data_IF_818638476926
#
_entry.id   IF_818638476926
#
_cell.length_a   1.000
_cell.length_b   1.000
_cell.length_c   1.000
_cell.angle_alpha   90.00
_cell.angle_beta   90.00
_cell.angle_gamma   90.00
#
_symmetry.space_group_name_H-M   'P 1'
#
loop_
_entity.id
_entity.type
_entity.pdbx_description
1 polymer ?
#
# COMPACT_ATOMS: atom_id res chain seq x y z
N UNK A 1 -11.23 15.31 -17.39
CA UNK A 1 -10.36 14.68 -18.23
C UNK A 1 -11.59 13.76 -18.70
N UNK A 2 -11.27 13.05 -19.91
CA UNK A 2 -12.15 11.89 -21.04
C UNK A 2 -11.24 10.71 -21.28
N UNK A 3 -11.84 10.02 -20.85
CA UNK A 3 -11.58 8.02 -21.04
C UNK A 3 -12.01 7.76 -22.36
N UNK A 4 -11.25 6.98 -23.03
CA UNK A 4 -11.95 6.65 -24.55
C UNK A 4 -12.50 4.93 -24.73
N UNK A 5 -11.73 4.82 -23.40
CA UNK A 5 -11.84 3.00 -23.09
C UNK A 5 -12.82 2.69 -22.61
N UNK A 6 -13.48 3.09 -21.20
CA UNK A 6 -14.36 3.05 -20.32
C UNK A 6 -15.04 3.88 -20.16
N UNK A 7 -16.34 3.14 -19.92
CA UNK A 7 -18.13 3.51 -19.61
C UNK A 7 -17.87 3.98 -18.10
N UNK A 8 -17.15 3.64 -17.13
CA UNK A 8 -17.48 4.72 -16.25
C UNK A 8 -16.57 5.53 -16.08
N UNK A 9 -16.93 6.92 -14.91
CA UNK A 9 -16.42 7.71 -14.39
C UNK A 9 -15.38 7.23 -13.44
N UNK A 10 -14.11 8.33 -13.10
CA UNK A 10 -13.25 8.09 -11.86
C UNK A 10 -13.67 9.74 -11.22
N UNK A 11 -13.03 9.63 -9.64
CA UNK A 11 -12.83 10.85 -9.11
C UNK A 11 -11.44 10.55 -8.30
N UNK A 12 -10.72 11.26 -8.19
CA UNK A 12 -9.56 11.24 -7.49
C UNK A 12 -9.57 12.53 -7.02
N UNK A 13 -10.01 12.57 -5.41
CA UNK A 13 -9.90 13.74 -4.17
C UNK A 13 -8.68 13.67 -3.46
N UNK A 14 -7.96 14.75 -3.78
CA UNK A 14 -6.70 14.43 -3.28
C UNK A 14 -6.12 15.88 -1.99
N UNK A 15 -6.51 15.80 -0.43
CA UNK A 15 -6.35 17.23 0.33
C UNK A 15 -4.76 16.85 0.89
N UNK A 16 -4.30 18.07 -0.14
CA UNK A 16 -2.88 18.15 0.21
C UNK A 16 -2.65 18.90 1.58
N UNK A 17 -1.61 18.11 2.63
CA UNK A 17 -1.56 18.70 4.18
C UNK A 17 0.14 19.10 4.35
N UNK A 18 0.56 18.75 4.78
CA UNK A 18 2.18 19.05 4.91
C UNK A 18 3.31 18.71 4.16
N UNK A 19 4.55 18.93 4.49
CA UNK A 19 6.06 17.85 3.99
C UNK A 19 6.38 17.05 4.58
N UNK A 20 7.00 16.24 4.19
CA UNK A 20 7.03 15.23 4.97
C UNK A 20 8.27 15.56 6.02
N UNK A 21 7.72 14.53 7.27
CA UNK A 21 8.87 14.73 8.52
C UNK A 21 7.92 13.01 9.15
N UNK A 22 9.27 12.64 9.94
CA UNK A 22 8.74 11.29 10.47
C UNK A 22 7.47 11.59 11.73
N UNK A 23 6.83 12.88 12.24
CA UNK A 23 6.03 13.25 13.10
C UNK A 23 4.72 13.04 11.89
N UNK A 24 5.31 14.10 11.13
CA UNK A 24 3.91 13.94 9.42
C UNK A 24 3.47 12.96 9.27
N UNK A 25 4.31 11.86 9.00
CA UNK A 25 3.96 10.83 8.05
C UNK A 25 3.31 9.99 8.91
N UNK A 26 3.51 9.87 10.89
CA UNK A 26 3.12 9.31 11.21
C UNK A 26 1.68 9.27 11.56
N UNK A 27 1.37 10.79 11.81
CA UNK A 27 0.33 11.19 12.19
C UNK A 27 -0.67 11.13 10.84
N UNK A 28 -0.60 11.32 9.73
CA UNK A 28 -1.07 10.93 8.43
C UNK A 28 -0.95 9.70 8.25
N UNK A 29 -0.33 8.85 8.33
CA UNK A 29 -0.61 7.55 7.94
C UNK A 29 -1.64 6.45 8.73
N UNK A 30 -1.39 7.35 10.61
CA UNK A 30 -2.26 6.90 11.64
C UNK A 30 -3.93 7.46 10.86
N UNK A 31 -3.87 8.47 10.72
CA UNK A 31 -4.93 9.03 10.47
C UNK A 31 -5.70 8.24 9.12
N UNK A 32 -4.95 8.02 8.29
CA UNK A 32 -5.73 6.99 6.53
C UNK A 32 -5.92 5.79 7.22
N UNK A 33 -4.68 5.18 8.09
CA UNK A 33 -5.03 3.79 8.40
C UNK A 33 -6.52 3.64 9.11
N UNK A 34 -7.28 4.74 10.10
CA UNK A 34 -8.63 4.67 10.62
C UNK A 34 -9.41 5.24 9.63
N UNK A 35 -9.65 5.76 9.05
CA UNK A 35 -10.61 6.31 7.53
C UNK A 35 -10.56 5.40 6.75
N UNK A 36 -9.49 4.36 6.04
CA UNK A 36 -10.00 3.75 5.17
C UNK A 36 -10.84 2.68 5.23
N UNK A 37 -10.97 1.79 6.34
CA UNK A 37 -12.66 1.16 6.48
C UNK A 37 -13.59 1.62 6.72
N UNK A 38 -14.02 2.76 7.54
CA UNK A 38 -15.04 3.94 7.18
C UNK A 38 -15.67 4.11 5.93
N UNK A 39 -14.25 4.44 4.99
CA UNK A 39 -14.54 5.16 3.60
C UNK A 39 -14.68 3.93 2.80
N UNK A 40 -14.71 2.62 3.08
CA UNK A 40 -14.34 1.74 2.07
C UNK A 40 -16.71 1.69 2.41
N UNK A 41 -16.75 1.36 3.81
CA UNK A 41 -18.21 0.85 4.21
C UNK A 41 -18.85 2.00 3.61
N UNK A 42 -18.84 3.26 3.87
CA UNK A 42 -19.83 4.12 3.43
C UNK A 42 -20.10 4.91 1.75
N UNK A 43 -18.35 4.28 1.49
CA UNK A 43 -18.88 4.66 -0.44
C UNK A 43 -18.79 3.58 -0.77
N UNK A 44 -18.73 2.12 -0.58
CA UNK A 44 -18.83 1.14 -1.30
C UNK A 44 -19.79 0.47 -0.79
N UNK A 45 -19.97 0.18 0.82
CA UNK A 45 -21.26 -1.02 1.10
C UNK A 45 -22.24 -0.15 1.02
N UNK A 46 -22.53 0.56 1.54
CA UNK A 46 -23.70 1.37 1.89
C UNK A 46 -24.23 2.01 0.93
N UNK A 47 -23.34 3.01 0.44
CA UNK A 47 -23.80 4.09 -1.02
C UNK A 47 -24.12 3.10 -2.04
N UNK A 48 -22.88 2.29 -2.32
CA UNK A 48 -22.55 1.75 -3.68
C UNK A 48 -22.13 2.31 -4.55
N UNK A 49 -21.48 2.96 -4.58
CA UNK A 49 -21.18 4.15 -5.51
C UNK A 49 -19.83 3.45 -6.45
N UNK A 50 -19.35 2.56 -6.33
CA UNK A 50 -18.59 2.14 -7.21
C UNK A 50 -18.18 0.70 -6.30
N UNK A 51 -17.04 -0.16 -7.79
CA UNK A 51 -16.54 -1.22 -7.00
C UNK A 51 -15.07 -0.86 -6.37
N UNK A 52 -14.67 0.14 -7.66
CA UNK A 52 -12.98 0.32 -6.76
C UNK A 52 -13.28 1.86 -6.07
N UNK A 53 -12.98 1.73 -4.28
CA UNK A 53 -13.53 2.49 -3.85
C UNK A 53 -11.68 2.14 -2.77
N UNK A 54 -10.69 3.36 -2.70
CA UNK A 54 -9.54 3.67 -2.20
C UNK A 54 -9.29 4.94 -1.20
N UNK A 55 -8.64 4.64 0.19
CA UNK A 55 -8.50 5.96 1.02
C UNK A 55 -7.04 5.55 1.23
N UNK A 56 -6.18 6.58 1.24
CA UNK A 56 -4.91 6.51 1.70
C UNK A 56 -3.64 7.64 1.40
N UNK A 57 -2.94 7.16 1.64
CA UNK A 57 -1.81 8.65 1.81
C UNK A 57 -1.24 8.62 0.05
N UNK A 58 -0.90 9.46 -0.22
CA UNK A 58 -0.59 10.11 -1.57
C UNK A 58 0.95 11.12 -1.54
N UNK A 59 2.17 10.58 -1.63
CA UNK A 59 3.21 11.37 -1.65
C UNK A 59 4.03 11.74 -3.37
N UNK A 60 4.22 13.27 -2.71
CA UNK A 60 4.96 13.14 -4.30
C UNK A 60 5.37 14.84 -3.84
N UNK A 61 7.25 14.55 -4.44
CA UNK A 61 8.52 15.28 -4.24
C UNK A 61 8.60 16.28 -3.17
N UNK A 62 8.48 15.03 -1.89
CA UNK A 62 8.91 15.34 -0.55
C UNK A 62 7.38 15.99 0.29
N UNK A 63 6.09 16.02 -0.52
CA UNK A 63 5.01 16.76 0.12
C UNK A 63 3.98 15.31 0.15
N UNK A 64 3.31 15.80 1.03
CA UNK A 64 2.18 14.44 1.11
C UNK A 64 0.43 15.06 1.47
N UNK A 65 -0.21 14.01 1.37
CA UNK A 65 -1.98 14.46 1.65
C UNK A 65 -2.80 13.14 1.65
N UNK A 66 -3.98 13.36 1.99
CA UNK A 66 -5.13 12.11 2.07
C UNK A 66 -5.41 12.43 0.74
N UNK A 67 -5.58 11.33 0.44
CA UNK A 67 -6.57 10.76 -1.14
C UNK A 67 -7.58 9.93 -0.92
N UNK A 68 -8.67 10.63 -1.73
CA UNK A 68 -9.97 9.24 -2.13
C UNK A 68 -9.70 8.86 -3.50
N UNK A 69 -10.03 7.58 -4.01
CA UNK A 69 -10.72 7.33 -5.42
C UNK A 69 -11.59 6.48 -5.29
N UNK A 70 -12.36 7.02 -6.48
CA UNK A 70 -13.45 5.99 -6.45
C UNK A 70 -13.99 6.12 -8.19
N UNK A 71 -13.93 4.81 -8.68
CA UNK A 71 -14.71 4.63 -10.01
C UNK A 71 -15.99 4.24 -9.81
N UNK A 72 -16.66 4.89 -10.69
CA UNK A 72 -18.41 4.54 -10.49
C UNK A 72 -19.22 4.56 -11.79
N UNK A 73 -20.26 4.23 -11.87
CA UNK A 73 -21.11 4.81 -12.88
C UNK A 73 -22.03 6.03 -12.60
N UNK A 74 -21.88 6.35 -12.16
CA UNK A 74 -22.30 7.83 -11.79
C UNK A 74 -21.69 8.63 -12.25
N UNK A 75 -22.33 10.56 -12.15
CA UNK A 75 -21.79 11.27 -12.64
C UNK A 75 -19.96 11.35 -11.62
N UNK A 76 -19.10 12.50 -11.74
CA UNK A 76 -18.07 12.73 -10.46
C UNK A 76 -18.14 13.84 -9.57
N UNK A 77 -19.51 15.04 -9.93
CA UNK A 77 -19.99 15.44 -9.05
C UNK A 77 -20.89 15.49 -8.41
N UNK A 78 -21.71 14.08 -8.26
CA UNK A 78 -22.56 13.68 -7.62
C UNK A 78 -21.37 13.04 -6.32
N UNK A 79 -20.23 12.03 -6.88
CA UNK A 79 -19.50 11.33 -5.98
C UNK A 79 -18.27 12.47 -5.61
N UNK A 80 -18.09 13.39 -5.84
CA UNK A 80 -17.15 14.41 -5.24
C UNK A 80 -18.35 14.90 -3.88
N UNK A 81 -19.53 14.98 -4.35
CA UNK A 81 -20.75 15.53 -2.80
C UNK A 81 -20.66 14.09 -1.98
N UNK A 82 -21.00 13.06 -2.47
CA UNK A 82 -20.49 11.84 -1.63
C UNK A 82 -19.40 11.86 -0.60
N UNK A 83 -18.16 12.37 -1.14
CA UNK A 83 -16.90 12.08 -0.68
C UNK A 83 -17.09 13.44 0.87
N UNK A 84 -17.27 14.45 0.03
CA UNK A 84 -17.31 15.57 1.14
C UNK A 84 -18.13 15.38 2.31
N UNK A 85 -19.36 14.72 1.96
CA UNK A 85 -20.27 14.30 3.40
C UNK A 85 -19.58 13.31 4.42
N UNK A 86 -19.16 12.11 3.49
CA UNK A 86 -17.88 11.40 4.31
C UNK A 86 -16.86 11.82 5.15
N UNK A 87 -16.14 12.99 4.15
CA UNK A 87 -15.15 13.82 4.97
C UNK A 87 -15.68 14.60 5.98
N UNK A 88 -16.76 15.05 6.21
CA UNK A 88 -17.53 15.64 7.15
C UNK A 88 -17.71 14.99 8.64
N UNK A 89 -18.30 13.58 8.23
CA UNK A 89 -18.53 12.90 9.17
C UNK A 89 -17.20 12.39 9.73
N UNK A 90 -16.10 11.74 9.07
CA UNK A 90 -14.72 11.62 9.99
C UNK A 90 -14.39 12.23 11.51
N UNK A 91 -14.91 13.55 11.25
CA UNK A 91 -14.88 14.38 12.86
C UNK A 91 -15.43 13.24 14.01
N UNK A 92 -16.90 13.66 13.73
CA UNK A 92 -17.84 12.29 14.13
C UNK A 92 -17.40 11.17 15.16
N UNK A 93 -16.74 10.32 13.59
CA UNK A 93 -16.26 9.21 13.95
C UNK A 93 -14.93 9.36 14.64
N UNK A 94 -14.27 9.89 14.50
CA UNK A 94 -12.93 9.63 15.25
C UNK A 94 -13.17 10.13 16.91
N UNK A 95 -13.96 11.21 16.82
CA UNK A 95 -14.67 12.00 18.34
C UNK A 95 -15.45 11.45 19.42
N UNK A 96 -15.97 10.36 18.75
CA UNK A 96 -17.04 9.45 19.45
C UNK A 96 -16.15 7.83 19.85
N UNK A 97 -15.23 7.62 19.07
CA UNK A 97 -14.57 5.90 18.69
C UNK A 97 -14.56 5.81 20.56
N UNK A 98 -14.58 4.74 21.03
CA UNK A 98 -14.08 4.83 22.42
C UNK A 98 -12.94 4.54 22.71
N UNK A 99 -12.14 5.06 23.95
CA UNK A 99 -10.23 4.96 23.92
C UNK A 99 -9.86 3.48 23.99
N UNK A 100 -10.90 2.69 23.78
CA UNK A 100 -10.51 1.11 24.13
C UNK A 100 -10.12 0.50 22.42
N UNK A 101 -10.88 1.33 21.45
CA UNK A 101 -10.87 0.75 20.16
C UNK A 101 -10.18 1.30 19.59
N UNK A 102 -9.58 2.83 19.59
CA UNK A 102 -8.19 3.51 19.08
C UNK A 102 -7.14 2.89 19.38
N UNK A 103 -7.16 2.49 20.95
CA UNK A 103 -5.61 2.07 21.16
C UNK A 103 -5.66 0.80 20.15
N UNK A 104 -6.58 0.17 20.34
CA UNK A 104 -6.33 -1.46 19.50
C UNK A 104 -5.98 -0.93 17.96
N UNK A 105 -6.45 0.27 17.37
CA UNK A 105 -6.01 0.90 16.35
C UNK A 105 -4.95 0.81 15.61
N UNK A 106 -4.29 1.92 17.15
CA UNK A 106 -3.14 2.14 16.92
C UNK A 106 -2.12 1.48 17.03
N UNK A 107 -2.50 0.22 17.58
CA UNK A 107 -1.79 -1.03 17.78
C UNK A 107 -1.31 -1.77 16.59
N UNK A 108 -3.16 -2.32 16.21
CA UNK A 108 -2.96 -3.00 15.12
C UNK A 108 -2.13 -1.65 13.71
N UNK A 109 -2.17 -0.96 13.94
CA UNK A 109 -1.18 0.02 12.93
C UNK A 109 0.09 -0.08 12.75
N UNK A 110 0.81 -0.04 14.03
CA UNK A 110 2.20 -0.56 14.57
C UNK A 110 2.39 -1.82 14.35
N UNK A 111 1.99 -2.55 14.45
CA UNK A 111 2.25 -4.00 13.86
C UNK A 111 2.37 -4.35 12.89
N UNK A 112 1.29 -3.84 11.65
CA UNK A 112 1.23 -3.56 10.40
C UNK A 112 2.61 -2.38 9.74
N UNK A 113 2.88 -1.90 10.77
CA UNK A 113 4.09 -0.62 9.60
C UNK A 113 5.37 -1.55 10.18
N UNK A 114 6.12 -2.69 11.21
CA UNK A 114 7.19 -2.76 11.35
C UNK A 114 7.00 -4.18 10.87
N UNK A 115 6.08 -4.83 10.22
CA UNK A 115 5.88 -6.08 9.59
C UNK A 115 7.35 -6.30 8.60
N UNK A 116 7.81 -7.67 8.73
CA UNK A 116 9.32 -7.66 7.98
C UNK A 116 8.57 -7.96 6.64
N UNK A 117 8.65 -7.33 5.76
CA UNK A 117 8.23 -8.21 3.97
C UNK A 117 8.80 -9.77 4.14
N UNK A 118 7.58 -10.87 3.72
CA UNK A 118 8.10 -12.03 3.50
C UNK A 118 8.77 -12.34 2.24
N UNK A 119 8.91 -11.52 1.06
CA UNK A 119 9.12 -11.60 -0.17
C UNK A 119 10.62 -10.60 -0.52
N UNK A 120 11.85 -10.93 -1.06
CA UNK A 120 12.61 -10.03 -1.51
C UNK A 120 12.14 -8.68 -2.26
N UNK A 121 11.40 -9.50 -3.41
CA UNK A 121 10.97 -8.14 -4.12
C UNK A 121 10.38 -7.22 -3.01
N UNK A 122 9.47 -7.35 -1.71
CA UNK A 122 9.10 -6.31 -1.17
C UNK A 122 9.76 -5.65 -0.38
N UNK A 123 11.07 -6.27 0.48
CA UNK A 123 12.35 -5.81 0.91
C UNK A 123 13.03 -4.77 -0.24
N UNK A 124 12.92 -5.12 -1.36
CA UNK A 124 13.88 -4.37 -2.09
C UNK A 124 13.05 -3.28 -2.17
N UNK A 125 11.80 -3.06 -2.92
CA UNK A 125 11.01 -1.79 -3.09
C UNK A 125 11.16 -0.93 -1.67
N UNK A 126 10.95 -1.32 -0.75
CA UNK A 126 11.42 -0.72 0.38
C UNK A 126 12.33 0.13 0.72
N UNK A 127 13.45 -0.34 0.43
CA UNK A 127 15.12 -0.10 0.46
C UNK A 127 15.10 1.10 -1.27
N UNK A 128 14.46 0.32 -1.93
CA UNK A 128 14.37 1.29 -3.38
C UNK A 128 13.57 2.59 -3.51
N UNK A 129 12.76 2.29 -2.62
CA UNK A 129 11.84 3.90 -2.31
C UNK A 129 12.75 5.24 -1.33
N UNK A 130 13.26 4.57 -0.30
CA UNK A 130 14.29 5.10 0.39
C UNK A 130 15.13 6.06 -0.58
N UNK A 131 15.84 5.11 -1.52
CA UNK A 131 16.99 5.49 -2.41
C UNK A 131 16.26 6.66 -3.29
N UNK A 132 15.40 6.36 -4.11
CA UNK A 132 14.67 7.08 -5.27
C UNK A 132 14.34 8.20 -4.63
N UNK A 133 13.95 8.28 -3.39
CA UNK A 133 13.03 9.71 -2.62
C UNK A 133 14.47 10.50 -1.86
N UNK A 134 15.62 10.10 -2.28
CA UNK A 134 16.58 11.10 -1.45
C UNK A 134 16.48 10.68 0.05
N UNK A 135 15.81 9.93 0.38
CA UNK A 135 15.75 9.69 2.10
C UNK A 135 16.56 9.20 3.06
N UNK A 136 17.16 7.65 2.70
CA UNK A 136 18.36 6.94 2.81
C UNK A 136 17.84 6.62 4.28
N UNK A 137 16.41 6.23 4.93
CA UNK A 137 16.32 6.43 6.02
C UNK A 137 15.60 4.87 6.43
N UNK A 138 16.39 3.89 5.94
CA UNK A 138 16.01 2.23 5.75
C UNK A 138 15.30 1.86 7.24
N UNK A 139 15.80 2.63 8.64
CA UNK A 139 14.89 1.84 9.42
C UNK A 139 14.06 3.21 10.45
N UNK A 140 13.26 3.89 9.18
CA UNK A 140 12.10 4.32 9.06
C UNK A 140 10.45 3.93 9.97
N UNK A 141 10.62 2.53 9.84
CA UNK A 141 9.62 2.05 10.46
C UNK A 141 9.63 1.75 12.06
N UNK A 142 10.74 1.82 12.56
CA UNK A 142 10.88 1.35 13.63
C UNK A 142 11.09 3.47 14.56
N UNK A 143 11.56 4.04 13.35
CA UNK A 143 11.46 5.57 14.02
C UNK A 143 10.15 5.97 14.02
N UNK A 144 9.36 5.97 13.31
CA UNK A 144 8.15 6.42 12.88
C UNK A 144 6.84 5.77 13.82
N UNK A 145 7.31 4.07 14.07
CA UNK A 145 6.28 3.38 15.41
C UNK A 145 6.70 4.56 16.86
N UNK A 146 7.56 4.66 17.24
CA UNK A 146 8.16 5.12 18.14
C UNK A 146 7.48 6.63 18.96
N UNK A 147 6.96 7.18 17.43
CA UNK A 147 6.69 8.48 17.41
C UNK A 147 4.54 7.91 17.37
N UNK A 148 4.20 6.72 16.83
CA UNK A 148 2.91 6.59 16.67
C UNK A 148 2.41 6.14 18.06
N UNK A 149 3.25 5.79 18.78
CA UNK A 149 3.11 5.43 20.53
C UNK A 149 2.65 6.45 21.21
N UNK A 150 3.29 7.86 20.61
CA UNK A 150 3.12 8.94 21.67
C UNK A 150 1.84 9.86 21.16
N UNK A 151 1.03 9.57 19.83
CA UNK A 151 -0.06 10.17 19.58
C UNK A 151 -0.97 10.08 19.91
N UNK A 152 -2.03 10.86 20.45
CA UNK A 152 -3.28 10.85 21.04
C UNK A 152 -4.32 11.08 19.89
N UNK A 153 -5.52 10.77 20.23
CA UNK A 153 -7.09 11.11 19.34
C UNK A 153 -6.64 12.56 19.22
N UNK A 154 -6.71 13.58 19.91
CA UNK A 154 -6.88 14.64 20.02
C UNK A 154 -5.78 15.60 19.17
N UNK A 155 -4.40 14.87 18.67
CA UNK A 155 -3.27 15.42 17.76
C UNK A 155 -3.99 14.79 16.25
N UNK A 156 -5.10 13.81 16.03
CA UNK A 156 -6.11 13.82 14.98
C UNK A 156 -7.03 14.67 14.78
N UNK A 157 -7.55 14.82 15.94
CA UNK A 157 -8.49 16.22 15.87
C UNK A 157 -8.07 16.82 15.12
N UNK A 158 -7.02 17.68 15.86
CA UNK A 158 -6.33 19.29 15.51
C UNK A 158 -6.04 19.01 14.29
N UNK A 159 -5.08 17.90 13.99
CA UNK A 159 -5.03 17.33 12.02
C UNK A 159 -6.14 17.66 11.13
N UNK A 160 -7.07 17.11 11.67
CA UNK A 160 -8.77 17.17 10.81
C UNK A 160 -9.02 18.52 10.41
N UNK A 161 -8.72 19.23 11.65
CA UNK A 161 -9.60 20.32 11.84
C UNK A 161 -8.78 21.27 10.87
N UNK A 162 -8.16 21.42 10.99
CA UNK A 162 -6.35 22.06 10.32
C UNK A 162 -6.66 21.66 8.53
N UNK A 163 -6.55 20.70 8.55
CA UNK A 163 -5.89 20.35 6.81
C UNK A 163 -6.81 19.61 6.15
N UNK A 164 -7.84 19.18 6.99
CA UNK A 164 -8.61 18.02 6.08
C UNK A 164 -10.40 18.72 6.31
N UNK A 165 -10.94 19.16 7.00
CA UNK A 165 -12.45 19.67 7.38
C UNK A 165 -12.56 20.64 6.37
N UNK A 166 -13.77 20.25 5.51
CA UNK A 166 -15.02 21.32 4.57
C UNK A 166 -14.51 23.19 5.28
N UNK A 167 -14.31 23.31 6.32
CA UNK A 167 -14.68 24.47 7.45
C UNK A 167 -13.19 25.35 7.31
N UNK A 168 -12.16 24.10 6.86
CA UNK A 168 -11.19 24.85 7.33
C UNK A 168 -10.35 25.87 6.22
N UNK A 169 -9.82 26.94 6.67
CA UNK A 169 -9.35 28.03 5.57
C UNK A 169 -7.83 27.51 4.99
N UNK A 170 -7.38 26.54 5.74
CA UNK A 170 -6.21 25.72 5.15
C UNK A 170 -6.38 24.80 4.55
N UNK A 171 -7.40 24.15 4.09
CA UNK A 171 -7.68 23.22 3.51
C UNK A 171 -7.04 23.58 1.72
N UNK A 172 -6.49 22.27 1.66
CA UNK A 172 -5.93 22.14 -0.12
C UNK A 172 -6.49 21.22 -0.45
N UNK A 173 -7.09 21.69 -2.11
CA UNK A 173 -8.58 20.43 -2.46
C UNK A 173 -8.17 20.16 -3.77
N UNK A 174 -7.78 19.33 -4.30
CA UNK A 174 -7.25 18.88 -5.75
C UNK A 174 -8.39 17.80 -5.94
N UNK A 175 -9.90 17.71 -7.09
CA UNK A 175 -10.51 17.03 -7.74
C UNK A 175 -10.04 16.77 -8.96
N UNK A 176 -10.11 15.41 -9.63
CA UNK A 176 -9.45 14.97 -10.52
C UNK A 176 -10.81 14.20 -11.37
N UNK A 177 -11.57 15.02 -12.00
CA UNK A 177 -12.75 14.32 -12.84
C UNK A 177 -12.42 13.49 -14.40
N UNK A 178 -12.63 12.09 -14.00
CA UNK A 178 -12.45 11.29 -15.50
C UNK A 178 -13.80 11.18 -15.83
N UNK A 179 -14.24 11.65 -17.09
CA UNK A 179 -15.94 11.13 -17.73
C UNK A 179 -15.40 9.94 -18.88
N UNK A 180 -16.21 9.21 -18.58
CA UNK A 180 -16.15 8.54 -20.23
C UNK A 180 -16.94 9.72 -21.54
N UNK A 181 -15.95 9.30 -22.40
CA UNK A 181 -15.85 10.14 -23.82
C UNK A 181 -17.07 9.67 -24.46
N UNK A 182 -18.24 10.05 -25.30
CA UNK A 182 -19.12 10.00 -26.18
C UNK A 182 -18.56 8.85 -27.16
N UNK A 183 -17.76 8.60 -27.46
CA UNK A 183 -17.37 7.12 -27.82
C UNK A 183 -16.96 5.85 -27.40
N UNK A 184 -16.73 6.08 -26.47
CA UNK A 184 -16.63 4.82 -24.88
C UNK A 184 -18.22 4.79 -24.33
N UNK A 185 -19.12 5.79 -24.95
CA UNK A 185 -20.87 5.36 -24.33
C UNK A 185 -21.52 4.54 -25.70
N UNK A 186 -20.75 4.70 -27.07
CA UNK A 186 -21.45 4.32 -28.50
C UNK A 186 -20.67 2.99 -28.30
N UNK A 187 -19.89 2.70 -27.84
CA UNK A 187 -19.05 1.11 -28.26
C UNK A 187 -19.46 0.12 -27.23
N UNK A 188 -19.94 0.67 -26.04
CA UNK A 188 -20.90 0.45 -24.89
C UNK A 188 -22.43 -0.27 -25.86
N UNK A 189 -23.01 0.55 -26.44
CA UNK A 189 -24.28 0.49 -26.65
C UNK A 189 -24.41 -0.03 -28.05
N UNK A 190 -23.48 0.08 -28.90
CA UNK A 190 -23.42 -1.29 -30.36
C UNK A 190 -23.24 -2.94 -29.59
N UNK A 191 -22.39 -3.11 -28.41
CA UNK A 191 -22.05 -4.48 -27.48
C UNK A 191 -23.22 -4.96 -27.08
N UNK A 192 -24.37 -3.63 -26.25
CA UNK A 192 -25.82 -4.28 -26.11
C UNK A 192 -26.97 -4.67 -26.78
N UNK A 193 -26.40 -4.30 -28.04
CA UNK A 193 -27.62 -4.11 -28.77
C UNK A 193 -27.53 -5.70 -29.95
N UNK A 194 -26.40 -6.00 -29.46
CA UNK A 194 -26.17 -7.77 -30.75
C UNK A 194 -26.86 -8.90 -29.59
N UNK A 195 -26.84 -8.26 -28.66
CA UNK A 195 -27.64 -9.29 -27.63
C UNK A 195 -29.26 -8.80 -26.68
N UNK A 196 -30.02 -8.83 -27.58
CA UNK A 196 -31.36 -8.83 -27.13
C UNK A 196 -31.55 -10.47 -27.75
N UNK A 197 -31.38 -11.56 -26.57
CA UNK A 197 -32.38 -12.55 -26.38
C UNK A 197 -32.20 -12.51 -24.53
N UNK A 198 -33.25 -12.35 -24.22
CA UNK A 198 -33.83 -12.34 -22.88
C UNK A 198 -33.44 -13.85 -22.20
N UNK A 199 -32.77 -14.26 -21.50
CA UNK A 199 -32.34 -15.03 -20.54
C UNK A 199 -31.11 -14.77 -19.45
N UNK A 200 -31.31 -14.97 -18.01
CA UNK A 200 -30.23 -15.13 -17.38
C UNK A 200 -30.01 -13.91 -16.73
N UNK A 201 -30.50 -13.19 -15.65
CA UNK A 201 -30.65 -13.45 -14.22
C UNK A 201 -29.89 -14.55 -13.66
N UNK A 202 -28.62 -14.43 -12.99
CA UNK A 202 -28.08 -15.61 -11.89
C UNK A 202 -27.08 -16.16 -12.64
N UNK A 203 -25.67 -15.70 -12.86
CA UNK A 203 -24.35 -16.04 -12.85
C UNK A 203 -23.77 -15.18 -12.28
N UNK A 204 -23.27 -15.30 -11.17
CA UNK A 204 -21.54 -15.04 -11.06
C UNK A 204 -20.64 -15.84 -11.49
N UNK A 205 -19.36 -16.14 -11.88
CA UNK A 205 -18.22 -16.68 -11.41
C UNK A 205 -17.96 -16.59 -12.46
N UNK A 206 -16.03 -15.95 -12.26
CA UNK A 206 -14.58 -16.12 -12.80
C UNK A 206 -14.22 -15.62 -14.34
N UNK A 207 -13.72 -14.36 -13.73
CA UNK A 207 -12.24 -13.85 -14.49
C UNK A 207 -11.83 -13.32 -13.84
N UNK A 208 -11.01 -13.85 -12.68
CA UNK A 208 -9.85 -12.98 -11.89
C UNK A 208 -8.77 -12.81 -12.73
N UNK A 209 -8.34 -11.84 -13.21
CA UNK A 209 -6.88 -11.13 -13.37
C UNK A 209 -6.41 -9.77 -13.99
N UNK A 210 -6.26 -8.69 -12.73
CA UNK A 210 -5.34 -7.60 -12.64
C UNK A 210 -5.30 -6.74 -11.52
N UNK A 211 -5.40 -7.82 -10.21
CA UNK A 211 -5.05 -7.10 -9.24
C UNK A 211 -4.17 -8.04 -8.62
N UNK A 212 -2.85 -7.62 -8.87
CA UNK A 212 -1.75 -8.18 -7.95
C UNK A 212 -0.74 -7.05 -7.84
N UNK A 213 -1.19 -5.59 -7.09
CA UNK A 213 -0.33 -5.38 -6.11
C UNK A 213 -1.65 -4.76 -4.74
N UNK A 214 -1.25 -5.27 -3.61
CA UNK A 214 -1.41 -4.51 -2.23
C UNK A 214 -2.38 -5.37 -1.43
N UNK A 215 -1.18 -6.46 -0.30
CA UNK A 215 -2.08 -6.79 0.64
C UNK A 215 -3.25 -7.70 1.17
N UNK A 216 -2.81 -9.05 1.27
CA UNK A 216 -3.43 -10.09 1.57
C UNK A 216 -3.76 -9.55 3.14
N UNK A 217 -5.06 -9.35 3.63
CA UNK A 217 -5.78 -9.01 5.04
C UNK A 217 -6.89 -10.55 5.24
N UNK A 218 -6.35 -11.41 5.99
CA UNK A 218 -7.13 -12.20 6.51
C UNK A 218 -7.51 -12.01 7.71
N UNK A 219 -8.61 -11.52 8.39
CA UNK A 219 -9.14 -11.60 9.97
C UNK A 219 -10.55 -12.79 9.33
N UNK A 220 -10.02 -14.14 10.44
CA UNK A 220 -10.91 -14.79 10.69
C UNK A 220 -10.96 -14.71 12.47
N UNK A 221 -11.90 -14.13 12.79
CA UNK A 221 -12.22 -14.71 14.40
C UNK A 221 -13.13 -15.89 14.47
N UNK A 222 -13.02 -16.99 15.13
CA UNK A 222 -13.43 -18.13 15.48
C UNK A 222 -13.57 -18.02 17.28
N UNK A 223 -14.36 -18.20 17.98
CA UNK A 223 -14.29 -18.70 19.17
C UNK A 223 -14.79 -19.86 19.98
N UNK A 224 -13.73 -20.02 21.30
CA UNK A 224 -13.80 -20.75 22.48
C UNK A 224 -13.71 -22.41 21.96
N UNK A 225 -13.42 -23.20 22.75
CA UNK A 225 -12.93 -23.11 24.37
C UNK A 225 -11.44 -23.37 25.21
N UNK A 226 -11.18 -23.01 26.19
CA UNK A 226 -10.12 -23.28 26.69
C UNK A 226 -10.44 -24.52 27.46
N UNK A 227 -9.69 -25.20 27.07
CA UNK A 227 -9.37 -26.58 28.34
C UNK A 227 -7.61 -26.59 28.72
N UNK A 228 -7.66 -26.51 29.87
CA UNK A 228 -6.16 -27.28 30.46
C UNK A 228 -5.51 -28.29 30.27
N UNK A 229 -4.69 -29.14 29.77
CA UNK A 229 -4.18 -29.84 30.36
C UNK A 229 -2.96 -29.86 29.68
N UNK A 230 -1.68 -29.57 30.92
CA UNK A 230 -0.40 -29.66 30.97
C UNK A 230 -0.09 -31.12 31.16
N UNK A 231 0.62 -31.67 29.72
CA UNK A 231 1.75 -33.03 29.35
C UNK A 231 1.74 -33.45 28.18
N UNK A 232 2.50 -32.38 27.70
CA UNK A 232 2.99 -33.24 26.33
C UNK A 232 4.53 -31.83 26.14
N UNK A 233 5.19 -31.47 26.65
CA UNK A 233 5.98 -31.06 26.24
C UNK A 233 7.62 -31.79 26.71
N UNK A 234 7.54 -32.66 25.93
CA UNK A 234 8.70 -33.64 25.42
C UNK A 234 8.86 -34.67 24.43
N UNK A 235 9.95 -34.59 23.63
CA UNK A 235 9.95 -35.88 22.70
C UNK A 235 9.87 -35.23 21.27
N UNK A 236 10.87 -34.71 21.02
CA UNK A 236 11.93 -35.10 19.58
C UNK A 236 13.14 -34.35 18.76
N UNK A 237 13.83 -34.46 19.34
CA UNK A 237 15.47 -33.90 18.66
C UNK A 237 15.82 -35.10 17.30
N UNK A 238 15.59 -34.21 16.37
CA UNK A 238 16.26 -34.47 15.10
C UNK A 238 17.05 -36.02 14.65
N UNK A 239 17.62 -36.36 13.64
CA UNK A 239 17.72 -35.86 12.31
C UNK A 239 16.81 -36.33 11.02
N UNK A 240 16.58 -35.95 10.13
CA UNK A 240 16.48 -36.80 8.73
C UNK A 240 17.36 -36.59 7.61
N UNK A 241 18.15 -38.01 7.50
CA UNK A 241 19.43 -38.37 6.31
C UNK A 241 18.07 -38.59 5.17
N UNK A 242 18.31 -38.37 4.16
CA UNK A 242 17.72 -38.45 2.62
C UNK A 242 19.06 -39.60 2.53
N UNK A 243 18.86 -40.70 2.12
CA UNK A 243 19.82 -41.79 1.55
C UNK A 243 18.59 -43.07 1.52
N UNK A 244 18.76 -43.97 0.54
CA UNK A 244 18.52 -44.76 -0.42
C UNK A 244 16.89 -44.55 -1.31
N UNK A 245 16.46 -44.61 -2.12
CA UNK A 245 16.99 -45.59 -3.28
C UNK A 245 17.34 -45.16 -4.75
N UNK A 246 18.60 -45.80 -4.95
CA UNK A 246 18.97 -46.02 -6.53
C UNK A 246 18.64 -47.31 -6.47
N UNK A 247 18.18 -47.68 -7.63
CA UNK A 247 18.14 -48.68 -8.73
C UNK A 247 16.86 -48.78 -9.80
N UNK A 248 17.29 -48.37 -10.80
CA UNK A 248 17.03 -49.28 -12.02
C UNK A 248 17.59 -48.29 -13.47
N UNK A 249 18.38 -48.98 -14.18
CA UNK A 249 18.88 -48.10 -15.48
C UNK A 249 17.74 -48.36 -16.70
N UNK A 250 18.50 -47.47 -17.70
CA UNK A 250 18.27 -47.45 -19.06
C UNK A 250 18.01 -45.94 -19.81
N UNK A 251 19.36 -45.97 -19.99
CA UNK A 251 20.19 -46.06 -21.50
C UNK A 251 19.42 -45.10 -22.60
N UNK A 252 20.58 -43.88 -22.33
CA UNK A 252 21.13 -43.16 -23.55
C UNK A 252 21.91 -42.36 -23.49
N UNK A 253 22.52 -41.70 -24.39
CA UNK A 253 24.02 -40.82 -24.09
C UNK A 253 23.89 -38.89 -24.44
N UNK A 254 23.47 -38.35 -23.53
CA UNK A 254 23.46 -36.72 -23.42
C UNK A 254 24.91 -36.25 -23.84
N UNK A 255 25.44 -35.91 -25.06
CA UNK A 255 26.20 -35.48 -25.26
C UNK A 255 26.59 -33.51 -24.43
N UNK A 256 27.36 -33.60 -23.44
CA UNK A 256 28.11 -32.59 -22.88
C UNK A 256 28.12 -31.16 -22.77
N UNK A 257 27.62 -30.03 -23.11
CA UNK A 257 28.13 -28.90 -23.41
C UNK A 257 28.81 -28.56 -21.99
N UNK A 258 30.08 -27.90 -22.03
CA UNK A 258 30.92 -27.51 -20.70
C UNK A 258 30.24 -26.35 -20.44
N UNK A 259 29.56 -26.59 -18.76
CA UNK A 259 29.08 -25.29 -17.84
C UNK A 259 30.31 -24.60 -17.87
N UNK A 260 30.47 -23.42 -18.10
CA UNK A 260 31.04 -22.38 -17.77
C UNK A 260 30.79 -21.68 -16.48
N UNK A 261 32.09 -21.99 -15.49
CA UNK A 261 31.32 -21.87 -14.19
C UNK A 261 31.41 -20.39 -14.25
N UNK A 262 30.48 -19.51 -13.68
CA UNK A 262 30.18 -17.91 -13.95
C UNK A 262 30.56 -17.49 -12.45
N UNK A 263 32.14 -17.21 -12.32
CA UNK A 263 32.68 -16.48 -11.14
C UNK A 263 31.77 -15.21 -10.78
N UNK A 264 30.58 -15.29 -10.01
CA UNK A 264 30.14 -14.19 -8.96
C UNK A 264 31.35 -13.55 -7.94
N UNK A 265 31.89 -12.23 -7.80
CA UNK A 265 32.30 -12.01 -6.99
C UNK A 265 31.92 -11.84 -5.70
N UNK A 266 32.43 -11.97 -4.45
CA UNK A 266 31.76 -12.52 -2.74
C UNK A 266 30.98 -10.46 -2.55
N UNK A 267 29.59 -10.84 -2.40
CA UNK A 267 29.18 -10.08 -1.79
C UNK A 267 29.18 -8.90 -0.32
N UNK A 268 30.26 -8.05 -0.32
CA UNK A 268 30.64 -7.96 0.77
C UNK A 268 29.31 -6.64 1.37
N UNK A 269 29.31 -6.74 2.57
CA UNK A 269 28.19 -5.82 3.35
C UNK A 269 28.72 -4.62 3.48
N UNK A 270 28.14 -3.02 3.39
CA UNK A 270 29.39 -1.99 3.48
C UNK A 270 28.70 -1.07 4.84
N UNK A 271 28.96 -1.35 6.04
CA UNK A 271 28.37 -0.74 6.70
C UNK A 271 28.75 1.17 7.16
N UNK A 272 29.15 1.49 6.24
CA UNK A 272 29.44 3.45 6.09
C UNK A 272 29.38 3.47 4.61
N UNK A 273 28.19 4.44 4.69
CA UNK A 273 27.90 5.03 2.95
C UNK A 273 29.37 5.79 2.31
N UNK A 274 30.42 6.42 3.01
CA UNK A 274 31.70 7.08 2.59
C UNK A 274 32.42 5.70 1.97
N UNK A 275 32.17 4.50 2.82
CA UNK A 275 33.23 3.67 2.12
C UNK A 275 32.77 2.76 0.65
N UNK A 276 31.29 3.40 0.75
CA UNK A 276 30.45 3.12 -0.73
C UNK A 276 31.20 3.81 -1.90
N UNK A 277 30.98 5.49 -1.66
CA UNK A 277 31.51 6.29 -2.24
C UNK A 277 32.63 5.80 -3.09
N UNK A 278 33.58 5.74 -2.29
CA UNK A 278 35.04 5.34 -2.44
C UNK A 278 35.36 4.15 -3.03
N UNK A 279 34.60 3.04 -3.25
CA UNK A 279 34.49 2.10 -3.82
C UNK A 279 33.76 2.00 -5.39
N UNK A 280 33.07 3.21 -5.02
CA UNK A 280 32.63 3.57 -6.66
C UNK A 280 32.97 4.31 -7.53
N UNK A 281 34.17 5.00 -6.77
CA UNK A 281 34.70 5.55 -7.63
C UNK A 281 35.74 4.51 -9.06
N UNK A 282 36.23 3.32 -8.56
CA UNK A 282 37.32 2.46 -9.29
C UNK A 282 35.84 1.73 -10.49
N UNK A 283 34.86 2.10 -10.58
CA UNK A 283 34.08 1.77 -11.69
C UNK A 283 33.91 2.73 -12.97
N UNK A 284 34.01 2.41 -14.06
CA UNK A 284 34.11 3.31 -15.83
C UNK A 284 33.06 4.13 -15.35
N UNK A 285 31.25 3.84 -15.04
CA UNK A 285 30.41 4.10 -15.11
C UNK A 285 29.90 4.89 -13.94
N UNK A 286 31.15 4.88 -12.66
CA UNK A 286 30.41 5.91 -11.91
C UNK A 286 31.16 7.42 -12.03
N UNK A 287 32.16 7.46 -13.04
CA UNK A 287 32.67 8.60 -13.21
C UNK A 287 31.62 9.85 -13.70
N UNK A 288 30.31 9.09 -14.06
CA UNK A 288 29.34 10.18 -14.19
C UNK A 288 28.43 11.14 -13.39
N UNK A 289 28.89 10.38 -12.14
CA UNK A 289 27.62 10.97 -10.93
C UNK A 289 28.36 12.17 -9.95
N UNK A 290 30.10 11.95 -10.38
CA UNK A 290 30.75 13.03 -9.50
C UNK A 290 30.20 14.19 -9.70
N UNK A 291 29.55 14.51 -10.61
CA UNK A 291 28.94 15.69 -10.86
C UNK A 291 28.48 16.64 -10.19
N UNK A 292 26.78 15.73 -9.21
CA UNK A 292 26.42 15.93 -8.11
C UNK A 292 26.10 16.48 -6.78
N UNK A 293 26.70 17.83 -6.53
CA UNK A 293 26.69 18.55 -5.64
C UNK A 293 25.56 17.93 -4.75
N UNK A 294 25.24 17.55 -3.93
CA UNK A 294 24.31 16.79 -3.06
C UNK A 294 24.95 17.74 -1.66
N UNK A 295 23.90 18.66 -1.29
CA UNK A 295 24.24 19.79 -0.27
C UNK A 295 24.15 18.22 1.12
N UNK A 296 25.23 18.07 1.89
CA UNK A 296 25.03 17.76 3.27
C UNK A 296 24.14 18.27 4.30
N UNK A 297 22.88 18.66 4.48
CA UNK A 297 22.10 18.30 5.44
C UNK A 297 21.49 17.13 6.51
N UNK A 298 22.52 16.51 7.38
CA UNK A 298 22.15 15.59 8.26
C UNK A 298 23.47 16.34 9.18
N UNK A 299 23.15 16.85 10.44
CA UNK A 299 23.73 16.91 11.69
C UNK A 299 22.79 16.72 12.56
N UNK A 300 22.42 15.78 12.83
CA UNK A 300 22.53 14.83 14.43
C UNK A 300 22.52 13.16 14.14
#
# INVERSE_FOLDING_TARGET
>A
MLNDAHKLHAIEVYLQCFQQTFENNALLELFCHLVDEPCFDQLRTKEQLGYVVSAGTRRSRGVQGFRVIVQSAREPDYINQRIELFIDSIKEYISTMPDELFKKQREGYMVKKVEVPKKMHSQGNKFWNEITNHQFCFDRPQLEVEIIKTLERNDLLRFYDHYISPHSIYRRKLALHVNPSPLALQQANDETNTNENEDELDAMNDVELLSNADEERTQTEVTVPVDLNHEAIKLIELPIIIDNLVEKKSTEPEQSLPKKELNLPKVEWIDNIHMWKSKLSCYPLAQAYDKIDVPVLCKL
#
